data_IF_307565992049
#
_entry.id   IF_307565992049
#
_cell.length_a   1.000
_cell.length_b   1.000
_cell.length_c   1.000
_cell.angle_alpha   90.00
_cell.angle_beta   90.00
_cell.angle_gamma   90.00
#
_symmetry.space_group_name_H-M   'P 1'
#
loop_
_entity.id
_entity.type
_entity.pdbx_description
1 polymer ?
#
# COMPACT_ATOMS: atom_id res chain seq x y z
N UNK A 1 2.61 4.90 -16.97
CA UNK A 1 4.05 4.86 -17.25
C UNK A 1 4.40 6.44 -18.23
N UNK A 2 3.35 6.16 -19.08
CA UNK A 2 3.28 7.85 -20.22
C UNK A 2 3.40 8.86 -19.28
N UNK A 3 2.42 9.02 -18.38
CA UNK A 3 1.72 10.48 -17.91
C UNK A 3 2.95 10.33 -17.16
N UNK A 4 3.43 9.68 -16.18
CA UNK A 4 4.54 9.89 -15.23
C UNK A 4 5.84 10.67 -15.92
N UNK A 5 6.00 10.29 -16.88
CA UNK A 5 7.12 10.55 -18.05
C UNK A 5 6.72 11.93 -18.53
N UNK A 6 5.65 11.88 -19.01
CA UNK A 6 5.22 13.64 -19.10
C UNK A 6 5.81 14.57 -18.21
N UNK A 7 5.10 14.51 -17.11
CA UNK A 7 5.31 14.68 -16.05
C UNK A 7 7.32 14.92 -15.52
N UNK A 8 7.82 14.32 -16.24
CA UNK A 8 9.40 14.28 -15.55
C UNK A 8 9.59 13.72 -14.42
N UNK A 9 9.11 12.66 -13.88
CA UNK A 9 9.04 11.50 -12.80
C UNK A 9 9.85 10.54 -12.74
N UNK A 10 9.70 9.57 -14.04
CA UNK A 10 10.81 8.78 -14.14
C UNK A 10 11.18 8.44 -15.95
N UNK A 11 12.23 7.68 -15.72
CA UNK A 11 12.73 7.91 -17.22
C UNK A 11 12.78 5.97 -17.20
N UNK A 12 11.86 5.33 -18.37
CA UNK A 12 11.45 3.72 -18.18
C UNK A 12 12.45 2.78 -18.62
N UNK A 13 13.09 1.72 -18.01
CA UNK A 13 13.31 0.98 -18.68
C UNK A 13 12.34 -0.12 -18.85
N UNK A 14 12.07 -1.08 -20.12
CA UNK A 14 10.71 -1.54 -20.67
C UNK A 14 11.47 -2.53 -20.60
N UNK A 15 11.09 -4.08 -20.14
CA UNK A 15 10.71 -5.28 -19.89
C UNK A 15 9.48 -6.20 -20.47
N UNK A 16 10.15 -6.99 -21.61
CA UNK A 16 9.02 -7.89 -22.51
C UNK A 16 9.40 -8.00 -24.07
N UNK A 17 8.86 -8.04 -24.82
CA UNK A 17 8.24 -8.58 -25.88
C UNK A 17 8.76 -7.51 -26.61
N UNK A 18 9.61 -7.19 -27.19
CA UNK A 18 9.61 -5.69 -27.66
C UNK A 18 9.18 -5.09 -28.99
N UNK A 19 8.36 -6.15 -29.48
CA UNK A 19 7.57 -6.08 -30.78
C UNK A 19 5.79 -5.35 -30.04
N UNK A 20 5.36 -5.91 -29.04
CA UNK A 20 4.24 -6.04 -28.57
C UNK A 20 4.48 -4.32 -27.62
N UNK A 21 5.59 -4.36 -26.78
CA UNK A 21 5.93 -2.99 -26.05
C UNK A 21 5.99 -2.19 -27.25
N UNK A 22 6.53 -2.41 -28.71
CA UNK A 22 6.48 -1.09 -29.49
C UNK A 22 5.17 -0.85 -30.15
N UNK A 23 4.08 -1.90 -30.77
CA UNK A 23 2.62 -2.17 -30.55
C UNK A 23 1.84 -1.36 -29.81
N UNK A 24 2.39 -0.97 -28.71
CA UNK A 24 1.35 -0.17 -27.41
C UNK A 24 1.45 1.01 -27.36
N UNK A 25 3.20 1.25 -27.70
CA UNK A 25 3.70 2.55 -27.83
C UNK A 25 2.71 3.10 -28.91
N UNK A 26 3.12 2.44 -30.53
CA UNK A 26 2.31 3.43 -31.31
C UNK A 26 0.84 3.42 -31.05
N UNK A 27 -0.14 2.23 -30.36
CA UNK A 27 -1.03 3.06 -30.25
C UNK A 27 -1.36 3.70 -29.36
N UNK A 28 -0.81 4.34 -28.65
CA UNK A 28 -0.73 5.28 -27.27
C UNK A 28 -0.16 6.56 -28.10
N UNK A 29 0.28 6.84 -29.20
CA UNK A 29 1.13 7.66 -30.17
C UNK A 29 2.50 8.04 -29.62
N UNK A 30 2.65 7.25 -28.84
CA UNK A 30 3.92 7.88 -27.47
C UNK A 30 5.38 7.02 -28.39
N UNK A 31 6.14 7.87 -28.60
CA UNK A 31 8.07 7.72 -29.02
C UNK A 31 8.20 7.22 -28.11
N UNK A 32 8.98 6.39 -28.04
CA UNK A 32 9.20 5.44 -27.08
C UNK A 32 11.25 4.95 -27.68
N UNK A 33 11.30 5.54 -28.67
CA UNK A 33 12.58 5.45 -29.17
C UNK A 33 13.67 5.65 -28.45
N UNK A 34 13.80 6.40 -27.87
CA UNK A 34 15.05 6.59 -26.67
C UNK A 34 14.99 6.10 -25.47
N UNK A 35 14.15 4.97 -24.99
CA UNK A 35 14.31 4.54 -23.64
C UNK A 35 15.13 2.88 -23.67
N UNK A 36 15.50 2.09 -23.37
CA UNK A 36 16.18 1.40 -23.09
C UNK A 36 15.15 -0.09 -22.89
N UNK A 37 14.91 -0.78 -24.12
CA UNK A 37 14.58 -1.90 -24.18
C UNK A 37 14.86 -2.92 -23.84
N UNK A 38 14.53 -4.19 -22.64
CA UNK A 38 14.78 -5.92 -22.42
C UNK A 38 14.62 -6.45 -23.31
N UNK A 39 14.67 -7.00 -24.52
CA UNK A 39 13.34 -7.65 -25.04
C UNK A 39 14.07 -9.60 -24.51
N UNK A 40 12.88 -9.36 -23.92
CA UNK A 40 12.27 -10.44 -22.92
C UNK A 40 11.02 -11.44 -23.66
N UNK A 41 10.68 -11.79 -24.81
CA UNK A 41 9.48 -12.93 -24.78
C UNK A 41 8.46 -13.43 -24.12
N UNK A 42 9.65 -13.99 -22.72
CA UNK A 42 8.88 -15.25 -21.82
C UNK A 42 8.70 -14.51 -20.93
N UNK A 43 7.06 -14.37 -20.73
CA UNK A 43 6.95 -13.16 -19.30
C UNK A 43 7.39 -13.61 -18.12
N UNK A 44 7.53 -14.60 -18.03
CA UNK A 44 8.24 -15.59 -16.73
C UNK A 44 9.94 -15.06 -16.08
N UNK A 45 10.31 -14.93 -17.40
CA UNK A 45 11.79 -14.47 -17.47
C UNK A 45 11.45 -13.12 -16.98
N UNK A 46 10.79 -12.25 -17.31
CA UNK A 46 10.84 -10.79 -17.28
C UNK A 46 11.18 -10.26 -15.65
N UNK A 47 10.34 -10.83 -14.70
CA UNK A 47 10.57 -10.90 -13.10
C UNK A 47 11.90 -11.37 -12.69
N UNK A 48 12.66 -11.94 -12.94
CA UNK A 48 14.00 -11.91 -12.73
C UNK A 48 15.01 -10.94 -13.49
N UNK A 49 14.91 -10.53 -14.46
CA UNK A 49 15.26 -9.15 -15.16
C UNK A 49 15.09 -7.70 -14.35
N UNK A 50 14.02 -7.66 -13.71
CA UNK A 50 13.40 -6.64 -13.33
C UNK A 50 14.19 -6.96 -11.85
N UNK A 51 14.34 -7.66 -10.91
CA UNK A 51 14.72 -8.03 -9.37
C UNK A 51 16.07 -7.67 -9.91
N UNK A 52 16.98 -8.09 -10.34
CA UNK A 52 18.31 -7.68 -10.69
C UNK A 52 18.52 -6.61 -10.99
N UNK A 53 17.67 -5.64 -11.96
CA UNK A 53 17.98 -4.36 -12.37
C UNK A 53 17.52 -3.40 -10.67
N UNK A 54 16.45 -4.20 -10.14
CA UNK A 54 16.39 -3.13 -8.90
C UNK A 54 17.29 -3.96 -7.65
N UNK A 55 17.72 -5.04 -7.39
CA UNK A 55 19.19 -5.16 -6.48
C UNK A 55 20.57 -4.69 -7.36
N UNK A 56 20.51 -4.45 -8.39
CA UNK A 56 22.14 -3.94 -9.05
C UNK A 56 21.70 -2.30 -8.58
N UNK A 57 20.39 -1.85 -8.14
CA UNK A 57 20.33 -0.30 -8.15
C UNK A 57 19.95 0.62 -9.15
N UNK A 58 19.99 -0.18 -10.20
CA UNK A 58 19.83 0.52 -11.53
C UNK A 58 18.61 1.12 -11.88
N UNK A 59 17.37 0.58 -11.32
CA UNK A 59 16.10 0.66 -10.78
C UNK A 59 15.80 1.20 -9.29
N UNK A 60 14.80 2.18 -9.60
CA UNK A 60 14.02 2.15 -8.01
C UNK A 60 12.91 2.00 -7.97
N UNK A 61 11.85 1.60 -8.76
CA UNK A 61 10.43 1.02 -8.96
C UNK A 61 10.16 0.36 -10.14
N UNK A 62 9.48 -1.06 -9.79
CA UNK A 62 9.40 -1.87 -10.31
C UNK A 62 8.06 -1.24 -10.44
N UNK A 63 7.63 -1.40 -11.75
CA UNK A 63 6.12 -1.14 -12.50
C UNK A 63 5.55 -2.64 -13.32
N UNK A 64 4.36 -2.83 -12.68
CA UNK A 64 3.81 -4.25 -13.17
C UNK A 64 3.01 -3.83 -14.31
N UNK A 65 3.47 -4.41 -15.16
CA UNK A 65 2.44 -4.40 -16.52
C UNK A 65 1.58 -5.69 -16.30
N UNK A 66 1.79 -6.41 -17.87
CA UNK A 66 0.67 -7.49 -17.99
C UNK A 66 0.97 -8.79 -16.84
N UNK A 67 2.67 -9.07 -17.12
CA UNK A 67 2.38 -10.57 -16.05
C UNK A 67 1.62 -10.32 -14.93
N UNK A 68 1.65 -11.75 -14.29
CA UNK A 68 0.80 -11.94 -12.85
C UNK A 68 1.55 -11.16 -11.59
N UNK A 69 1.10 -10.96 -10.48
CA UNK A 69 1.48 -10.69 -9.78
C UNK A 69 2.00 -11.61 -8.55
N UNK A 70 1.73 -12.74 -8.96
CA UNK A 70 2.32 -13.81 -8.20
C UNK A 70 3.65 -14.26 -8.84
N UNK A 71 3.77 -14.30 -10.08
CA UNK A 71 5.04 -14.32 -10.57
C UNK A 71 6.23 -13.34 -9.93
N UNK A 72 5.66 -11.79 -9.94
CA UNK A 72 6.41 -10.82 -9.64
C UNK A 72 6.76 -10.98 -8.23
N UNK A 73 6.06 -11.63 -7.43
CA UNK A 73 6.21 -11.09 -6.41
C UNK A 73 7.00 -12.01 -5.63
N UNK A 74 6.84 -13.25 -6.29
CA UNK A 74 7.85 -14.97 -5.69
C UNK A 74 9.23 -14.26 -6.41
N UNK A 75 9.20 -13.78 -7.18
CA UNK A 75 10.95 -13.48 -7.85
C UNK A 75 11.42 -12.28 -6.41
N UNK A 76 10.80 -11.21 -6.77
CA UNK A 76 11.12 -10.22 -5.94
C UNK A 76 11.58 -10.51 -4.28
N UNK A 77 10.96 -11.25 -4.08
CA UNK A 77 10.77 -11.79 -2.36
C UNK A 77 12.12 -13.08 -2.39
N UNK A 78 12.61 -13.29 -3.44
CA UNK A 78 14.09 -14.02 -3.28
C UNK A 78 15.35 -13.35 -2.36
N UNK A 79 16.10 -14.22 -1.67
CA UNK A 79 16.93 -13.74 -1.16
C UNK A 79 18.21 -13.28 -1.64
N UNK A 80 18.58 -13.96 -2.62
CA UNK A 80 19.26 -13.56 -3.71
C UNK A 80 19.55 -11.79 -4.00
N UNK A 81 18.31 -11.09 -4.39
CA UNK A 81 18.34 -10.10 -4.50
C UNK A 81 18.25 -8.85 -3.52
N UNK A 82 18.43 -9.69 -2.54
CA UNK A 82 18.76 -8.35 -1.18
C UNK A 82 17.79 -7.21 -1.20
N UNK A 83 16.49 -7.51 -1.67
CA UNK A 83 15.37 -6.42 -2.02
C UNK A 83 14.55 -6.21 -0.52
N UNK A 84 14.63 -7.26 0.29
CA UNK A 84 14.22 -7.20 1.26
C UNK A 84 14.66 -6.58 2.33
N UNK A 85 13.44 -5.65 3.26
CA UNK A 85 13.76 -5.03 4.16
C UNK A 85 13.95 -5.90 5.68
N UNK A 86 13.70 -5.10 6.37
CA UNK A 86 13.92 -5.78 8.05
C UNK A 86 12.06 -6.11 8.46
N UNK A 87 11.37 -5.21 7.55
CA UNK A 87 9.70 -5.50 7.69
C UNK A 87 9.44 -6.59 6.94
N UNK A 88 8.44 -7.00 7.24
CA UNK A 88 7.85 -7.83 6.54
C UNK A 88 6.88 -6.85 5.47
N UNK A 89 6.83 -7.71 4.04
CA UNK A 89 6.19 -5.92 2.81
C UNK A 89 4.83 -6.44 3.14
N UNK A 90 4.45 -5.06 2.66
CA UNK A 90 2.78 -5.18 2.67
C UNK A 90 2.50 -3.96 1.67
N UNK A 91 1.49 -4.00 1.32
CA UNK A 91 0.64 -2.93 0.20
C UNK A 91 -0.02 -1.96 0.74
N UNK A 92 0.50 -0.65 0.08
CA UNK A 92 -0.74 0.63 0.50
C UNK A 92 -1.56 1.27 -0.56
N UNK A 93 -2.70 1.56 -0.36
CA UNK A 93 -3.05 2.09 -1.59
C UNK A 93 -2.99 3.11 -0.89
N UNK A 94 -2.85 4.06 -2.06
CA UNK A 94 -3.33 5.99 -1.45
C UNK A 94 -3.76 6.34 -2.09
N UNK A 95 -5.39 6.98 -1.43
CA UNK A 95 -6.99 7.26 -2.70
C UNK A 95 -6.52 8.67 -1.97
N UNK A 96 -6.57 9.55 -3.46
CA UNK A 96 -6.76 11.17 -3.37
C UNK A 96 -8.11 11.30 -3.90
N UNK A 97 -9.31 11.75 -3.20
CA UNK A 97 -10.52 11.99 -4.08
C UNK A 97 -11.20 13.45 -3.91
N UNK A 98 -11.62 13.60 -5.52
CA UNK A 98 -11.67 14.74 -6.25
C UNK A 98 -12.27 15.82 -5.09
N UNK A 99 -12.36 15.98 -4.30
CA UNK A 99 -13.12 17.01 -3.26
C UNK A 99 -12.32 17.23 -2.07
N UNK A 100 -11.60 16.64 -2.19
CA UNK A 100 -10.73 16.90 -0.65
C UNK A 100 -9.36 16.79 -0.87
N UNK A 101 -8.42 17.77 -0.43
CA UNK A 101 -6.97 18.09 -0.35
C UNK A 101 -6.01 16.93 0.75
N UNK A 102 -6.68 16.37 1.62
CA UNK A 102 -6.26 15.17 1.90
C UNK A 102 -6.29 13.62 1.79
N UNK A 103 -5.79 12.79 1.33
CA UNK A 103 -5.47 11.65 0.51
C UNK A 103 -5.84 10.33 2.05
N UNK A 104 -6.11 9.62 1.69
CA UNK A 104 -6.88 8.56 2.28
C UNK A 104 -5.70 7.56 2.09
N UNK A 105 -5.34 6.81 2.97
CA UNK A 105 -4.44 5.65 3.10
C UNK A 105 -4.91 4.31 3.41
N UNK A 106 -5.05 2.93 2.46
CA UNK A 106 -5.31 1.98 2.92
C UNK A 106 -4.58 0.62 3.37
N UNK A 107 -4.29 0.19 4.20
CA UNK A 107 -2.85 -0.72 4.11
C UNK A 107 -3.25 -1.88 5.06
N UNK A 108 -3.47 -3.25 4.79
CA UNK A 108 -3.56 -3.75 3.80
C UNK A 108 -4.10 -4.61 2.86
N UNK A 109 -4.20 -4.24 1.61
CA UNK A 109 -5.82 -4.34 0.83
C UNK A 109 -5.17 -6.10 0.08
N UNK A 110 -3.84 -6.28 -0.43
CA UNK A 110 -3.43 -7.32 -1.26
C UNK A 110 -1.96 -8.23 -0.64
N UNK A 111 -1.64 -8.14 -0.13
CA UNK A 111 -0.46 -9.26 0.81
C UNK A 111 -0.26 -9.71 1.52
N UNK A 112 -1.09 -9.53 2.73
CA UNK A 112 -1.32 -9.93 3.99
C UNK A 112 -2.53 -10.67 4.29
N UNK A 113 -3.09 -12.20 4.64
CA UNK A 113 -4.64 -12.33 3.77
C UNK A 113 -5.36 -11.83 5.29
N UNK A 114 -4.88 -12.47 6.61
CA UNK A 114 -5.10 -13.12 7.41
C UNK A 114 -3.81 -12.17 8.62
N UNK A 115 -3.58 -11.13 8.83
CA UNK A 115 -1.98 -10.84 9.16
C UNK A 115 -2.50 -10.70 11.14
N UNK A 116 -1.40 -11.47 11.61
CA UNK A 116 -1.60 -11.49 12.76
C UNK A 116 -0.89 -9.84 13.76
N UNK A 117 -0.98 -9.52 15.04
CA UNK A 117 -0.56 -8.45 15.66
C UNK A 117 0.74 -8.42 15.33
N UNK A 118 1.70 -9.32 15.25
CA UNK A 118 3.24 -9.14 14.97
C UNK A 118 3.22 -8.57 13.43
N UNK A 119 2.43 -9.05 12.54
CA UNK A 119 2.28 -9.13 11.20
C UNK A 119 1.68 -7.72 10.60
N UNK A 120 0.51 -7.55 11.74
CA UNK A 120 0.13 -5.76 11.53
C UNK A 120 1.04 -4.99 12.05
N UNK A 121 1.93 -5.04 12.87
CA UNK A 121 2.89 -4.51 13.36
C UNK A 121 4.12 -3.58 12.40
N UNK A 122 4.73 -4.75 11.59
CA UNK A 122 5.11 -4.79 10.12
C UNK A 122 4.65 -3.68 9.37
N UNK A 123 3.50 -3.96 9.09
CA UNK A 123 2.50 -3.07 7.70
C UNK A 123 2.18 -1.75 8.81
N UNK A 124 2.26 -1.30 10.19
CA UNK A 124 2.02 -0.26 10.43
C UNK A 124 3.21 0.76 10.48
N UNK A 125 4.52 0.15 10.71
CA UNK A 125 5.87 0.50 10.28
C UNK A 125 6.12 0.27 9.30
N UNK A 126 5.38 0.49 8.11
CA UNK A 126 5.65 0.45 6.11
C UNK A 126 4.98 1.61 5.95
N UNK A 127 3.54 1.54 6.74
CA UNK A 127 2.92 2.70 6.32
C UNK A 127 3.14 4.35 6.85
N UNK A 128 3.78 4.13 7.90
CA UNK A 128 4.41 5.27 9.00
C UNK A 128 5.76 6.08 7.97
N UNK A 129 6.69 4.96 7.44
CA UNK A 129 7.66 5.50 6.64
C UNK A 129 7.14 5.82 5.48
N UNK A 130 6.14 5.30 4.58
CA UNK A 130 5.66 5.51 3.58
C UNK A 130 4.99 6.95 3.85
N UNK A 131 3.87 6.94 4.66
CA UNK A 131 3.46 8.51 5.35
C UNK A 131 4.67 9.70 5.30
N UNK A 132 5.49 9.33 6.15
CA UNK A 132 6.45 10.47 6.33
C UNK A 132 7.17 11.01 5.18
N UNK A 133 7.26 9.81 4.21
CA UNK A 133 8.32 10.00 2.59
C UNK A 133 7.19 10.94 1.91
N UNK A 134 5.76 10.71 1.85
CA UNK A 134 4.91 11.67 0.94
C UNK A 134 4.50 13.11 1.94
N UNK A 135 5.10 13.50 2.72
CA UNK A 135 5.22 14.40 3.65
C UNK A 135 3.95 14.83 4.87
N UNK A 136 3.41 13.75 5.42
CA UNK A 136 2.41 13.35 6.46
C UNK A 136 3.30 12.81 7.71
N UNK A 137 3.83 13.74 8.13
CA UNK A 137 4.85 13.70 9.34
C UNK A 137 3.47 13.54 10.88
N UNK A 138 4.26 12.23 11.43
CA UNK A 138 2.87 11.97 12.59
C UNK A 138 1.53 11.65 12.04
N UNK A 139 1.45 10.76 11.07
CA UNK A 139 0.65 9.54 10.45
C UNK A 139 -0.61 9.77 11.70
N UNK A 140 -2.01 9.86 11.47
CA UNK A 140 -3.12 9.37 12.65
C UNK A 140 -3.18 8.34 11.73
N UNK A 141 -3.40 6.89 12.79
CA UNK A 141 -3.52 5.68 11.88
C UNK A 141 -4.72 4.94 12.81
N UNK A 142 -6.15 4.61 12.02
CA UNK A 142 -6.95 3.80 12.84
C UNK A 142 -6.73 2.17 12.46
N UNK A 143 -6.66 1.82 13.32
CA UNK A 143 -7.04 0.39 13.39
C UNK A 143 -8.19 -0.41 13.07
N UNK A 144 -8.98 -0.84 11.84
CA UNK A 144 -9.89 -0.64 11.74
C UNK A 144 -10.78 -2.20 12.76
N UNK A 145 -11.60 -2.32 12.77
CA UNK A 145 -12.51 -3.48 13.45
C UNK A 145 -13.65 -3.18 13.09
N UNK A 146 -15.27 -4.23 13.83
CA UNK A 146 -16.53 -4.06 13.24
C UNK A 146 -17.09 -2.78 14.46
N UNK A 147 -16.32 -2.85 15.15
CA UNK A 147 -16.52 -1.72 16.57
C UNK A 147 -15.48 -1.11 16.95
N UNK A 148 -15.74 -0.03 17.68
CA UNK A 148 -14.69 0.84 18.75
C UNK A 148 -14.70 0.08 20.11
N UNK A 149 -15.60 -0.85 20.35
CA UNK A 149 -15.60 -1.88 21.93
C UNK A 149 -14.88 -3.22 21.93
N UNK A 150 -13.94 -3.26 22.47
CA UNK A 150 -13.73 -4.79 23.03
C UNK A 150 -14.27 -5.90 23.32
N UNK A 151 -14.46 -6.94 22.09
CA UNK A 151 -15.75 -7.75 22.32
C UNK A 151 -14.78 -8.87 22.06
N UNK A 152 -14.81 -10.01 23.14
CA UNK A 152 -14.32 -11.07 22.47
C UNK A 152 -14.71 -12.22 21.42
N UNK A 153 -15.95 -12.27 21.03
CA UNK A 153 -16.42 -12.98 20.06
C UNK A 153 -16.39 -12.24 18.39
N UNK A 154 -15.32 -11.17 18.61
CA UNK A 154 -14.91 -10.03 17.36
C UNK A 154 -13.10 -9.97 17.81
N UNK A 155 -12.39 -10.83 17.56
CA UNK A 155 -10.97 -11.35 17.35
C UNK A 155 -10.16 -9.86 17.19
N UNK A 156 -10.74 -9.15 15.90
CA UNK A 156 -10.14 -8.23 15.34
C UNK A 156 -10.19 -7.02 16.41
N UNK A 157 -10.92 -6.32 17.26
CA UNK A 157 -10.99 -5.99 18.36
C UNK A 157 -10.09 -5.87 19.25
N UNK A 158 -9.90 -6.90 19.68
CA UNK A 158 -8.51 -7.64 20.45
C UNK A 158 -7.37 -7.08 20.24
N UNK A 159 -6.68 -7.65 18.93
CA UNK A 159 -5.82 -7.32 17.81
C UNK A 159 -5.45 -5.54 17.99
N UNK A 160 -6.53 -4.74 17.49
CA UNK A 160 -6.89 -3.79 17.36
C UNK A 160 -6.23 -2.96 18.68
N UNK A 161 -6.73 -3.05 19.94
CA UNK A 161 -6.24 -2.73 21.68
C UNK A 161 -4.73 -3.04 21.75
N UNK A 162 -4.38 -4.42 21.55
CA UNK A 162 -3.24 -4.70 21.78
C UNK A 162 -2.38 -4.45 20.71
N UNK A 163 -2.36 -3.91 19.62
CA UNK A 163 -1.59 -3.13 18.29
C UNK A 163 -1.52 -1.59 18.87
N UNK A 164 -2.58 -0.93 19.45
CA UNK A 164 -2.63 0.24 19.76
C UNK A 164 -1.49 0.48 20.65
N UNK A 165 -1.87 -0.40 22.07
CA UNK A 165 -0.63 -0.40 23.47
C UNK A 165 0.31 -0.75 22.56
N UNK A 166 1.02 -1.72 21.54
CA UNK A 166 2.33 -1.89 21.50
C UNK A 166 2.77 -0.52 20.91
N UNK A 167 2.17 -0.29 19.84
CA UNK A 167 2.63 1.15 19.27
C UNK A 167 3.38 2.45 19.92
N UNK A 168 2.14 2.72 21.20
CA UNK A 168 2.33 2.84 22.39
C UNK A 168 3.65 3.06 23.17
N UNK A 169 3.88 1.81 23.45
CA UNK A 169 4.77 1.16 24.18
C UNK A 169 6.27 1.22 23.42
N UNK A 170 5.92 1.10 22.44
CA UNK A 170 7.54 1.05 21.46
C UNK A 170 8.01 2.65 21.16
N UNK A 171 6.69 3.59 21.57
CA UNK A 171 7.03 4.89 21.47
C UNK A 171 6.90 5.13 19.64
N UNK A 172 6.27 4.40 18.91
CA UNK A 172 5.85 4.62 17.60
C UNK A 172 5.72 6.29 17.13
N UNK A 173 6.54 6.60 15.77
CA UNK A 173 6.10 8.16 15.32
C UNK A 173 4.83 8.31 14.58
N UNK A 174 3.76 8.05 15.16
CA UNK A 174 2.53 8.12 14.76
C UNK A 174 1.61 7.84 15.85
N UNK A 175 0.20 8.79 15.17
CA UNK A 175 -0.73 8.80 16.26
C UNK A 175 -1.72 7.48 15.94
N UNK A 176 -1.50 6.45 16.95
CA UNK A 176 -2.32 5.18 16.43
C UNK A 176 -3.48 4.77 17.51
N UNK A 177 -4.48 4.75 17.28
CA UNK A 177 -5.61 4.38 17.67
C UNK A 177 -6.36 3.02 17.32
N UNK A 178 -7.10 2.28 18.14
CA UNK A 178 -8.44 1.25 17.83
C UNK A 178 -8.46 0.56 18.88
N UNK A 179 -9.35 -0.65 18.72
CA UNK A 179 -10.68 -0.50 17.82
C UNK A 179 -11.03 0.91 17.09
N UNK A 180 -11.84 0.86 15.85
CA UNK A 180 -12.42 1.61 15.43
C UNK A 180 -13.63 1.51 14.28
N UNK A 181 -14.73 1.63 14.14
CA UNK A 181 -15.08 1.54 12.82
C UNK A 181 -15.02 2.38 12.03
N UNK A 182 -15.26 1.95 10.67
CA UNK A 182 -15.08 2.37 9.42
C UNK A 182 -14.94 4.28 9.59
N UNK A 183 -16.84 4.12 9.89
CA UNK A 183 -17.10 5.60 9.66
C UNK A 183 -17.13 6.32 11.32
N UNK A 184 -16.77 5.81 12.27
CA UNK A 184 -15.74 6.41 13.27
C UNK A 184 -14.28 6.89 13.42
N UNK A 185 -13.69 6.48 12.53
CA UNK A 185 -12.44 6.25 11.98
C UNK A 185 -12.01 8.07 10.63
N UNK A 186 -12.98 7.95 10.01
CA UNK A 186 -13.07 9.18 8.98
C UNK A 186 -14.26 9.96 9.56
N UNK A 187 -14.89 10.46 10.04
CA UNK A 187 -16.08 11.44 10.38
C UNK A 187 -15.98 11.49 11.84
N UNK A 188 -15.72 13.02 11.94
CA UNK A 188 -15.75 13.77 13.39
C UNK A 188 -16.87 13.40 14.08
N UNK A 189 -18.00 13.38 12.82
CA UNK A 189 -19.81 13.60 13.50
C UNK A 189 -20.21 12.16 14.01
N UNK A 190 -19.54 10.89 13.44
CA UNK A 190 -19.37 9.71 13.61
C UNK A 190 -18.71 9.37 14.95
N UNK A 191 -17.67 9.46 15.12
CA UNK A 191 -16.80 9.95 16.21
C UNK A 191 -17.57 10.46 17.43
N UNK A 192 -18.20 11.21 17.48
CA UNK A 192 -19.06 12.05 18.39
C UNK A 192 -20.02 11.79 19.04
N UNK A 193 -20.84 11.64 18.26
CA UNK A 193 -22.42 10.53 18.21
C UNK A 193 -21.98 9.18 19.66
N UNK A 194 -20.73 8.40 18.98
CA UNK A 194 -20.11 7.50 19.63
C UNK A 194 -19.39 7.93 21.16
N UNK A 195 -19.24 8.92 21.32
CA UNK A 195 -18.49 9.59 22.31
C UNK A 195 -16.88 9.11 22.53
N UNK A 196 -16.05 9.17 21.33
CA UNK A 196 -14.94 8.41 21.39
C UNK A 196 -14.13 9.81 21.26
N UNK A 197 -13.12 9.80 22.21
CA UNK A 197 -12.12 11.11 22.81
C UNK A 197 -10.72 10.73 22.54
N UNK A 198 -10.62 10.82 21.08
CA UNK A 198 -9.27 10.48 20.46
C UNK A 198 -8.72 11.22 19.43
N UNK A 199 -7.49 11.72 19.14
CA UNK A 199 -6.93 12.52 17.90
C UNK A 199 -7.56 11.91 16.74
N UNK A 200 -7.51 10.36 17.06
CA UNK A 200 -7.82 9.79 15.26
C UNK A 200 -8.58 9.49 15.05
N UNK A 201 -9.53 9.42 16.16
CA UNK A 201 -11.00 9.25 15.76
C UNK A 201 -11.94 10.19 14.31
N UNK A 202 -12.03 10.57 13.82
CA UNK A 202 -12.93 11.11 13.00
C UNK A 202 -12.19 12.14 12.47
N UNK A 203 -10.62 11.55 12.21
CA UNK A 203 -9.53 12.36 11.36
C UNK A 203 -8.65 11.31 11.08
N UNK A 204 -8.44 9.66 10.58
CA UNK A 204 -7.42 9.36 10.48
C UNK A 204 -7.05 9.50 8.71
N UNK A 205 -5.43 9.21 8.55
CA UNK A 205 -5.05 9.60 7.92
C UNK A 205 -4.67 7.95 6.86
N UNK A 206 -4.74 7.25 8.17
CA UNK A 206 -4.96 5.81 7.28
C UNK A 206 -5.48 5.29 8.18
N UNK A 207 -5.98 4.10 7.14
CA UNK A 207 -6.70 2.58 7.65
C UNK A 207 -5.87 1.49 7.97
N UNK A 208 -5.76 1.00 8.86
CA UNK A 208 -5.26 -0.42 8.91
C UNK A 208 -6.02 -1.21 9.29
N UNK A 209 -6.64 -2.25 7.96
CA UNK A 209 -7.17 -2.81 7.72
C UNK A 209 -7.25 -4.34 8.65
N UNK A 210 -8.13 -5.49 9.08
CA UNK A 210 -8.30 -6.30 9.78
C UNK A 210 -7.61 -7.46 8.99
N UNK A 211 -7.84 -7.40 7.75
CA UNK A 211 -7.81 -8.43 6.50
C UNK A 211 -7.75 -7.80 5.42
N UNK A 212 -7.04 -8.75 4.31
CA UNK A 212 -6.93 -8.38 2.94
C UNK A 212 -8.55 -8.35 2.39
N UNK A 213 -9.15 -9.19 3.06
CA UNK A 213 -10.99 -8.83 2.17
C UNK A 213 -11.47 -7.46 2.85
N UNK A 214 -11.22 -7.21 3.61
CA UNK A 214 -11.94 -5.48 4.41
C UNK A 214 -11.35 -4.58 3.14
N UNK A 215 -9.65 -4.96 3.22
CA UNK A 215 -9.30 -3.64 2.52
C UNK A 215 -9.18 -3.80 1.08
N UNK A 216 -8.73 -4.58 0.41
CA UNK A 216 -9.62 -5.20 -0.77
C UNK A 216 -11.04 -4.67 -1.41
N UNK A 217 -12.02 -4.88 -0.48
CA UNK A 217 -13.03 -4.57 -1.11
C UNK A 217 -13.54 -2.78 -0.08
N UNK A 218 -13.05 -2.00 0.52
CA UNK A 218 -12.83 -1.16 0.54
C UNK A 218 -12.48 -0.01 -0.22
N UNK A 219 -11.46 -0.54 -1.25
CA UNK A 219 -10.41 0.27 -1.72
C UNK A 219 -11.02 0.09 -3.67
N UNK A 220 -11.62 -1.04 -3.55
CA UNK A 220 -12.55 -1.36 -5.06
C UNK A 220 -14.06 -0.54 -4.65
N UNK A 221 -14.34 -0.13 -3.97
CA UNK A 221 -15.76 0.48 -3.16
C UNK A 221 -15.78 1.74 -3.65
N UNK A 222 -14.33 2.22 -3.08
CA UNK A 222 -13.68 4.00 -3.67
C UNK A 222 -13.99 4.04 -5.18
N UNK A 223 -13.02 3.16 -5.82
CA UNK A 223 -12.85 3.25 -6.88
C UNK A 223 -14.03 3.19 -7.62
N UNK A 224 -15.09 2.33 -7.18
CA UNK A 224 -16.32 2.59 -8.70
C UNK A 224 -17.22 3.27 -7.63
N UNK A 225 -17.31 4.42 -6.59
CA UNK A 225 -18.04 4.78 -6.53
C UNK A 225 -18.03 6.38 -6.32
N UNK A 226 -16.78 6.46 -6.10
CA UNK A 226 -15.83 8.11 -5.80
C UNK A 226 -15.86 8.71 -7.11
#
# INVERSE_FOLDING_TARGET
VQDAVNENLIEPIFIGDKNEIQKCANDLKWDISHYEIIHEPVENMTAPIAAKLASNKKVRIIVKGHIHTDVLMKEVLKREYNLLGKTRLSHIWHMTLDKEDKPLIITDGALNVLPNVKTKMHILKNVINFSNRIGIDRPKIAILSATEEVIESVPTTIDAKELTELAKSEKIDADVFGPLAFDNAISKKSAAIKGIKNDVAGLADVLLVPSVETGNALVKMLIYFS
#
